data_IF_719104916548
#
_entry.id   IF_719104916548
#
_cell.length_a   1.000
_cell.length_b   1.000
_cell.length_c   1.000
_cell.angle_alpha   90.00
_cell.angle_beta   90.00
_cell.angle_gamma   90.00
#
_symmetry.space_group_name_H-M   'P 1'
#
loop_
_entity.id
_entity.type
_entity.pdbx_description
1 polymer ?
#
# COMPACT_ATOMS: atom_id res chain seq x y z
N UNK A 1 -16.21 -2.57 27.80
CA UNK A 1 -16.58 -4.34 26.68
C UNK A 1 -16.28 -5.10 27.72
N UNK A 2 -17.24 -5.84 28.52
CA UNK A 2 -16.48 -7.17 29.11
C UNK A 2 -16.20 -8.65 28.00
N UNK A 3 -15.03 -8.40 27.36
CA UNK A 3 -14.44 -9.78 26.91
C UNK A 3 -14.78 -10.81 27.70
N UNK A 4 -15.54 -11.74 27.21
CA UNK A 4 -15.66 -13.20 28.06
C UNK A 4 -14.91 -14.72 27.27
N UNK A 5 -13.82 -13.51 26.67
CA UNK A 5 -12.72 -14.44 25.63
C UNK A 5 -11.80 -15.32 26.56
N UNK A 6 -11.35 -16.49 26.12
CA UNK A 6 -10.08 -16.89 26.90
C UNK A 6 -9.10 -16.23 26.21
N UNK A 7 -8.85 -15.83 24.75
CA UNK A 7 -7.45 -14.70 24.57
C UNK A 7 -8.53 -13.76 23.54
N UNK A 8 -7.57 -12.25 23.95
CA UNK A 8 -7.98 -10.86 23.22
C UNK A 8 -6.71 -11.24 22.10
N UNK A 9 -6.83 -10.96 20.93
CA UNK A 9 -6.06 -9.91 19.85
C UNK A 9 -6.01 -8.59 19.44
N UNK A 10 -5.40 -8.13 19.79
CA UNK A 10 -5.33 -6.30 19.06
C UNK A 10 -4.53 -6.70 17.91
N UNK A 11 -4.91 -6.01 16.63
CA UNK A 11 -4.25 -6.43 15.28
C UNK A 11 -4.53 -4.47 14.68
N UNK A 12 -3.38 -4.30 14.81
CA UNK A 12 -3.38 -3.30 14.19
C UNK A 12 -3.84 -1.63 15.41
N UNK A 13 -3.71 -2.15 16.32
CA UNK A 13 -4.27 -0.86 17.36
C UNK A 13 -3.64 -2.00 19.03
N UNK A 14 -3.55 -1.00 19.77
CA UNK A 14 -3.65 -1.16 21.31
C UNK A 14 -1.89 -0.66 21.73
N UNK A 15 -0.86 -0.77 20.70
CA UNK A 15 0.44 -0.27 21.12
C UNK A 15 0.41 1.44 21.71
N UNK A 16 0.08 2.23 20.84
CA UNK A 16 -0.35 3.39 21.21
C UNK A 16 -1.42 4.02 22.73
N UNK A 17 -1.89 2.70 22.94
CA UNK A 17 -2.98 2.98 24.36
C UNK A 17 -2.62 2.53 25.52
N UNK A 18 -2.79 2.57 26.29
CA UNK A 18 -2.55 2.26 27.94
C UNK A 18 -3.85 1.27 28.01
N UNK A 19 -4.09 0.01 27.18
CA UNK A 19 -4.94 -1.08 27.24
C UNK A 19 -4.98 -1.83 28.37
N UNK A 20 -3.85 -1.99 28.82
CA UNK A 20 -3.24 -3.00 30.07
C UNK A 20 -4.09 -2.52 31.21
N UNK A 21 -4.48 -1.03 31.69
CA UNK A 21 -5.34 -0.83 32.50
C UNK A 21 -6.54 -1.15 32.49
N UNK A 22 -6.80 -1.28 31.73
CA UNK A 22 -8.47 -1.91 31.71
C UNK A 22 -8.88 -3.40 32.11
N UNK A 23 -7.54 -3.83 31.74
CA UNK A 23 -7.29 -5.55 31.66
C UNK A 23 -8.27 -6.56 32.85
N UNK A 24 -9.31 -6.94 33.05
CA UNK A 24 -9.49 -8.22 34.28
C UNK A 24 -8.48 -8.72 34.53
N UNK A 25 -8.57 -9.15 35.78
CA UNK A 25 -7.86 -10.23 36.73
C UNK A 25 -7.73 -11.80 35.07
N UNK A 26 -6.74 -12.32 35.11
CA UNK A 26 -7.07 -13.69 34.43
C UNK A 26 -7.49 -13.18 32.94
N UNK A 27 -7.36 -12.10 32.55
CA UNK A 27 -7.30 -11.47 30.84
C UNK A 27 -6.36 -12.69 30.23
N UNK A 28 -5.96 -12.92 28.76
CA UNK A 28 -5.27 -13.21 27.62
C UNK A 28 -4.76 -12.05 26.95
N UNK A 29 -4.17 -11.24 26.65
CA UNK A 29 -3.93 -10.15 25.42
C UNK A 29 -2.89 -10.72 24.57
N UNK A 30 -2.52 -10.54 23.72
CA UNK A 30 -1.87 -10.34 22.44
C UNK A 30 -2.16 -9.28 21.26
N UNK A 31 -1.00 -8.39 22.14
CA UNK A 31 -1.05 -6.92 20.73
C UNK A 31 -0.50 -7.45 19.49
N UNK A 32 -0.70 -7.14 18.11
CA UNK A 32 -0.03 -7.09 16.91
C UNK A 32 0.24 -6.02 16.48
N UNK A 33 0.63 -4.59 16.74
CA UNK A 33 0.66 -3.49 16.28
C UNK A 33 2.09 -2.61 15.52
N UNK A 34 1.93 -2.35 15.02
CA UNK A 34 3.23 -1.30 14.52
C UNK A 34 3.93 0.07 14.49
N UNK A 35 2.31 0.79 15.05
CA UNK A 35 2.55 2.55 15.91
C UNK A 35 3.34 2.16 16.89
N UNK A 36 3.34 3.59 17.38
CA UNK A 36 4.28 4.18 18.44
C UNK A 36 4.10 3.70 19.63
N UNK A 37 4.79 2.40 20.46
CA UNK A 37 4.58 2.25 21.68
C UNK A 37 4.45 2.76 23.15
N UNK A 38 3.48 3.12 23.93
CA UNK A 38 3.34 3.76 25.22
C UNK A 38 4.11 2.48 26.04
N UNK A 39 3.95 2.06 26.33
CA UNK A 39 4.74 0.07 26.65
C UNK A 39 6.28 0.17 26.46
N UNK A 40 6.76 -0.38 27.49
CA UNK A 40 8.70 -0.47 26.98
C UNK A 40 8.75 -2.51 26.53
N UNK A 41 9.57 -2.46 25.67
CA UNK A 41 9.72 -4.04 25.61
C UNK A 41 10.09 -5.04 26.67
N UNK A 42 9.32 -6.06 26.58
CA UNK A 42 9.23 -7.17 27.99
C UNK A 42 8.55 -6.42 29.04
N UNK A 43 7.09 -5.49 29.31
CA UNK A 43 6.37 -4.93 29.97
C UNK A 43 5.71 -6.46 30.22
N UNK A 44 4.96 -6.62 32.07
CA UNK A 44 4.26 -6.94 32.14
C UNK A 44 3.47 -6.84 32.56
N UNK A 45 2.34 -7.18 32.36
CA UNK A 45 1.36 -7.08 33.21
C UNK A 45 0.84 -6.82 35.05
N UNK A 46 0.09 -6.27 35.48
CA UNK A 46 -0.42 -6.26 36.97
C UNK A 46 -1.17 -7.57 36.76
N UNK A 47 -1.91 -8.12 35.76
CA UNK A 47 -2.79 -9.17 36.24
C UNK A 47 -2.78 -9.36 34.48
N UNK A 48 -2.87 -11.29 34.38
CA UNK A 48 -3.27 -12.24 33.67
C UNK A 48 -1.79 -12.03 32.73
N UNK A 49 -1.99 -12.75 31.22
CA UNK A 49 -0.45 -13.03 30.14
C UNK A 49 -1.38 -11.59 29.09
N UNK A 50 0.17 -10.92 29.03
CA UNK A 50 0.03 -9.48 28.46
C UNK A 50 1.30 -10.44 26.98
N UNK A 51 1.27 -9.98 26.10
CA UNK A 51 2.22 -10.02 25.11
C UNK A 51 1.89 -8.97 23.67
N UNK A 52 3.13 -8.45 23.60
CA UNK A 52 2.94 -7.11 22.70
C UNK A 52 4.39 -7.52 21.91
N UNK A 53 3.76 -7.45 20.49
CA UNK A 53 4.87 -7.87 19.29
C UNK A 53 4.66 -6.29 18.42
N UNK A 54 5.53 -5.94 18.37
CA UNK A 54 5.77 -4.43 17.75
C UNK A 54 7.23 -4.35 17.38
N UNK A 55 7.12 -4.01 16.01
CA UNK A 55 8.73 -4.39 14.90
C UNK A 55 9.71 -2.87 15.71
N UNK A 56 9.01 -1.67 16.14
CA UNK A 56 9.94 -0.71 16.79
C UNK A 56 10.63 -1.18 18.30
N UNK A 57 10.41 -2.40 19.18
CA UNK A 57 11.03 -3.06 20.04
C UNK A 57 12.53 -3.77 19.67
N UNK A 58 12.40 -4.25 18.12
CA UNK A 58 13.42 -5.20 17.17
C UNK A 58 14.30 -3.86 16.34
N UNK A 59 13.97 -2.46 16.84
CA UNK A 59 15.02 -1.90 15.93
C UNK A 59 14.22 -1.47 14.71
N UNK A 60 12.50 -2.10 13.87
CA UNK A 60 12.68 -1.82 12.46
C UNK A 60 11.79 -0.49 12.47
N UNK A 61 11.23 0.03 11.38
CA UNK A 61 10.40 1.39 11.54
C UNK A 61 8.96 0.47 11.00
N UNK A 62 8.38 0.83 12.28
CA UNK A 62 7.05 0.55 11.90
C UNK A 62 6.03 0.96 10.49
N UNK A 63 6.32 2.52 9.93
CA UNK A 63 5.83 3.03 8.99
C UNK A 63 6.67 2.21 7.93
N UNK A 64 7.38 1.69 7.68
CA UNK A 64 7.95 0.79 6.64
C UNK A 64 8.12 -0.30 6.09
N UNK A 65 8.81 -0.95 7.20
CA UNK A 65 8.70 -2.23 7.79
C UNK A 65 7.42 -3.65 7.66
N UNK A 66 6.47 -3.20 8.59
CA UNK A 66 5.66 -3.93 8.43
C UNK A 66 4.54 -3.25 8.88
N UNK A 67 2.97 -3.97 8.39
CA UNK A 67 2.02 -3.46 9.08
C UNK A 67 1.20 -3.82 9.73
N UNK A 68 0.59 -3.54 10.77
CA UNK A 68 0.04 -4.31 11.73
C UNK A 68 -0.97 -5.94 11.04
N UNK A 69 -1.51 -5.45 9.86
CA UNK A 69 -1.86 -6.44 9.34
C UNK A 69 -0.66 -7.47 8.43
N UNK A 70 0.37 -7.44 8.41
CA UNK A 70 1.38 -7.92 7.79
C UNK A 70 1.89 -8.82 9.12
N UNK A 71 1.97 -8.06 10.05
CA UNK A 71 1.94 -8.45 11.98
C UNK A 71 0.97 -9.79 12.03
N UNK A 72 -0.17 -9.25 11.68
CA UNK A 72 -1.41 -10.89 11.74
C UNK A 72 -0.86 -11.51 10.74
N UNK A 73 -0.60 -11.64 9.46
CA UNK A 73 -0.37 -12.62 8.68
C UNK A 73 0.67 -13.46 9.17
N UNK A 74 1.92 -12.16 9.69
CA UNK A 74 3.39 -13.25 10.13
C UNK A 74 2.63 -14.26 11.01
N UNK A 75 2.00 -14.08 11.71
CA UNK A 75 1.15 -14.93 12.64
C UNK A 75 0.56 -16.30 12.12
N UNK A 76 -0.63 -15.69 11.46
CA UNK A 76 -1.14 -16.64 10.98
C UNK A 76 -0.48 -17.62 9.77
N UNK A 77 0.53 -17.30 9.26
CA UNK A 77 2.00 -17.93 8.59
C UNK A 77 2.19 -18.97 9.55
N UNK A 78 2.45 -19.22 10.91
CA UNK A 78 2.91 -19.69 11.28
C UNK A 78 2.19 -21.03 12.03
N UNK A 79 0.96 -20.53 12.23
CA UNK A 79 -0.52 -21.90 11.69
C UNK A 79 -0.61 -22.61 10.38
N UNK A 80 0.27 -22.30 9.70
CA UNK A 80 0.18 -23.01 7.85
C UNK A 80 -0.49 -22.14 7.34
N UNK A 81 -1.14 -21.10 7.26
CA UNK A 81 -2.14 -20.06 6.83
C UNK A 81 -1.73 -19.30 5.77
N UNK A 82 -0.75 -19.83 5.04
CA UNK A 82 0.17 -18.82 3.96
C UNK A 82 -0.35 -18.47 2.35
N UNK A 83 -1.82 -18.79 2.36
CA UNK A 83 -2.75 -18.38 1.29
C UNK A 83 -3.11 -16.92 1.88
N UNK A 84 -3.20 -16.83 3.12
CA UNK A 84 -3.31 -14.88 3.50
C UNK A 84 -2.45 -14.32 2.98
N UNK A 85 -1.12 -14.47 2.60
CA UNK A 85 -0.05 -13.44 2.44
C UNK A 85 -0.53 -12.45 1.60
N UNK A 86 -1.01 -12.30 0.54
CA UNK A 86 -1.83 -11.20 -0.18
C UNK A 86 -2.58 -9.79 0.69
N UNK A 87 -2.80 -10.52 2.33
CA UNK A 87 -3.98 -9.73 2.85
C UNK A 87 -3.16 -8.71 3.38
N UNK A 88 -2.16 -9.19 4.05
CA UNK A 88 -0.48 -8.83 4.82
C UNK A 88 0.13 -7.99 3.23
N UNK A 89 0.22 -8.18 2.35
CA UNK A 89 0.60 -7.20 1.58
C UNK A 89 -0.28 -6.10 1.55
N UNK A 90 -1.97 -6.66 1.11
CA UNK A 90 -2.61 -5.37 0.80
C UNK A 90 -2.85 -3.91 2.04
N UNK A 91 -2.66 -5.02 3.40
CA UNK A 91 -2.79 -3.87 4.50
C UNK A 91 -1.81 -2.69 4.33
N UNK A 92 -0.05 -3.51 3.96
CA UNK A 92 1.07 -2.61 3.86
C UNK A 92 0.92 -1.75 2.73
N UNK A 93 0.39 -1.95 1.53
CA UNK A 93 -0.06 -0.70 0.63
C UNK A 93 -0.83 -0.07 1.05
N UNK A 94 -2.41 -0.66 1.82
CA UNK A 94 -3.04 0.81 2.69
C UNK A 94 -2.52 1.46 3.54
N UNK A 95 -1.88 1.21 4.05
CA UNK A 95 -1.05 1.82 5.30
C UNK A 95 0.66 2.94 4.29
N UNK A 96 0.42 2.37 2.90
CA UNK A 96 1.50 3.27 2.28
C UNK A 96 2.43 3.04 2.13
N UNK A 97 3.18 1.76 3.03
CA UNK A 97 4.32 1.46 3.54
C UNK A 97 5.23 1.65 2.05
N UNK A 98 5.26 1.00 1.26
CA UNK A 98 5.53 1.32 -0.34
C UNK A 98 6.09 2.77 -0.50
N UNK A 99 5.60 3.30 -1.06
CA UNK A 99 5.58 5.19 -1.05
C UNK A 99 7.25 5.23 -1.00
N UNK A 100 7.61 5.37 0.45
CA UNK A 100 9.38 6.40 0.78
C UNK A 100 10.25 5.83 -0.21
N UNK A 101 10.16 4.64 -0.60
CA UNK A 101 11.56 4.12 -1.49
C UNK A 101 10.71 3.47 -2.56
N UNK A 102 9.19 3.32 -3.49
CA UNK A 102 8.92 2.99 -4.52
C UNK A 102 8.93 1.92 -4.34
N UNK A 103 9.41 0.81 -3.40
CA UNK A 103 8.78 -0.51 -3.53
C UNK A 103 8.69 -1.22 -1.56
N UNK A 104 8.38 -2.53 -1.27
CA UNK A 104 8.03 -3.11 0.39
C UNK A 104 9.43 -3.07 0.20
N UNK A 105 9.93 -2.67 1.71
CA UNK A 105 10.95 -3.41 2.61
C UNK A 105 10.52 -4.04 3.91
N UNK A 106 11.70 -4.87 4.05
CA UNK A 106 11.98 -5.38 6.07
C UNK A 106 10.81 -6.72 5.69
N UNK A 107 10.31 -6.99 6.67
CA UNK A 107 8.99 -7.76 6.90
C UNK A 107 7.97 -7.93 5.65
N UNK A 108 7.54 -6.91 5.54
CA UNK A 108 6.94 -6.38 4.15
C UNK A 108 7.57 -6.95 2.62
N UNK A 109 8.50 -7.20 2.73
CA UNK A 109 9.41 -7.77 1.42
C UNK A 109 9.09 -9.73 1.44
N UNK A 110 9.19 -10.50 2.70
CA UNK A 110 9.21 -11.49 3.37
C UNK A 110 7.83 -11.57 3.26
N UNK A 111 6.68 -10.87 3.29
CA UNK A 111 5.71 -11.19 2.72
C UNK A 111 4.86 -11.23 1.22
N UNK A 112 5.66 -10.35 0.62
CA UNK A 112 5.27 -10.27 -0.97
C UNK A 112 6.01 -11.37 -1.43
N UNK A 113 7.52 -11.75 -0.95
CA UNK A 113 7.77 -13.19 -1.66
C UNK A 113 7.18 -14.45 -1.08
N UNK A 114 6.64 -14.23 -0.05
CA UNK A 114 5.25 -15.09 0.29
C UNK A 114 4.13 -15.37 -0.87
N UNK A 115 3.62 -14.15 -1.03
CA UNK A 115 2.51 -14.29 -2.11
C UNK A 115 2.57 -14.01 -3.53
N UNK A 116 4.17 -13.96 -4.03
CA UNK A 116 4.54 -14.02 -5.27
C UNK A 116 4.83 -15.59 -5.16
N UNK A 117 5.55 -16.29 -4.51
CA UNK A 117 5.93 -17.34 -4.57
C UNK A 117 4.66 -18.42 -4.80
N UNK A 118 3.64 -18.17 -3.61
CA UNK A 118 2.09 -19.10 -3.57
C UNK A 118 1.37 -18.57 -5.10
N UNK A 119 2.21 -17.42 -5.76
CA UNK A 119 1.23 -17.28 -7.07
C UNK A 119 -0.01 -16.49 -6.79
N UNK A 120 -0.29 -15.82 -5.41
CA UNK A 120 -1.32 -14.61 -5.53
C UNK A 120 -1.22 -13.66 -6.06
N UNK A 121 0.42 -12.99 -6.03
CA UNK A 121 0.55 -11.31 -6.45
C UNK A 121 1.54 -11.83 -7.56
N UNK A 122 1.11 -11.17 -8.56
CA UNK A 122 2.08 -10.23 -9.38
C UNK A 122 3.18 -9.14 -9.31
N UNK A 123 4.35 -9.03 -9.16
CA UNK A 123 5.11 -7.87 -8.85
C UNK A 123 5.70 -7.26 -9.99
N UNK A 124 5.93 -6.48 -10.61
CA UNK A 124 6.90 -5.58 -11.50
C UNK A 124 6.87 -3.89 -11.27
N UNK A 125 7.66 -3.39 -11.87
CA UNK A 125 8.37 -2.07 -11.72
C UNK A 125 7.73 -1.50 -13.13
N UNK A 126 6.86 -0.46 -12.51
CA UNK A 126 5.87 -0.06 -13.40
C UNK A 126 5.46 1.37 -13.02
N UNK A 127 4.54 2.34 -13.62
CA UNK A 127 4.54 3.51 -13.00
C UNK A 127 2.99 3.25 -12.44
N UNK A 128 3.84 3.66 -10.85
CA UNK A 128 2.53 4.09 -9.94
C UNK A 128 1.36 4.94 -9.67
N UNK A 129 1.15 5.78 -10.78
CA UNK A 129 0.07 6.53 -11.06
C UNK A 129 -1.47 5.42 -10.99
N UNK A 130 -1.95 6.30 -9.90
CA UNK A 130 -3.17 5.39 -9.28
C UNK A 130 -4.55 5.55 -10.12
N UNK A 131 -5.19 4.53 -10.08
CA UNK A 131 -6.03 4.23 -11.29
C UNK A 131 -5.90 3.31 -12.50
N UNK A 132 -5.05 2.59 -12.31
CA UNK A 132 -3.82 1.77 -13.29
C UNK A 132 -5.47 0.70 -14.08
N UNK A 133 -5.77 0.40 -13.46
CA UNK A 133 -7.08 -1.07 -14.06
C UNK A 133 -8.66 0.00 -14.17
N UNK A 134 -8.82 0.74 -12.90
CA UNK A 134 -10.48 1.58 -13.32
C UNK A 134 -10.11 2.95 -13.81
N UNK A 135 -9.01 3.69 -13.99
CA UNK A 135 -9.58 4.72 -14.71
C UNK A 135 -8.86 5.24 -15.85
N UNK A 136 -9.88 6.14 -16.99
CA UNK A 136 -9.37 6.15 -18.05
C UNK A 136 -8.16 7.00 -17.83
N UNK A 137 -6.85 6.65 -18.94
CA UNK A 137 -5.65 7.27 -19.05
C UNK A 137 -5.64 9.04 -18.55
N UNK A 138 -6.41 9.79 -19.26
CA UNK A 138 -6.82 11.43 -19.47
C UNK A 138 -7.09 11.46 -17.97
N UNK A 139 -7.75 10.54 -16.92
CA UNK A 139 -8.56 10.66 -15.89
C UNK A 139 -7.33 10.89 -14.82
N UNK A 140 -6.89 9.24 -15.39
CA UNK A 140 -5.23 9.49 -14.10
C UNK A 140 -4.23 10.17 -14.12
N UNK A 141 -3.89 10.75 -15.62
CA UNK A 141 -2.72 11.60 -15.41
C UNK A 141 -3.44 13.07 -14.68
N UNK A 142 -4.96 13.51 -15.02
CA UNK A 142 -5.16 14.49 -14.92
C UNK A 142 -5.42 14.62 -12.76
N UNK A 143 -5.32 13.47 -12.87
CA UNK A 143 -5.37 13.24 -11.12
C UNK A 143 -3.98 12.95 -9.77
N UNK A 144 -3.23 12.78 -10.99
CA UNK A 144 -1.91 12.39 -10.43
C UNK A 144 -1.19 14.30 -9.81
N UNK A 145 -1.31 14.19 -8.81
CA UNK A 145 -1.42 15.34 -7.82
C UNK A 145 0.04 15.29 -6.56
N UNK A 146 0.90 14.39 -6.82
CA UNK A 146 2.34 14.43 -5.91
C UNK A 146 3.12 15.80 -6.47
N UNK A 147 3.11 16.13 -7.71
CA UNK A 147 3.40 17.39 -8.00
C UNK A 147 2.48 17.85 -8.47
N UNK A 148 1.93 19.47 -8.49
CA UNK A 148 1.05 20.12 -9.37
C UNK A 148 1.63 20.06 -10.52
N UNK A 149 0.96 19.86 -11.19
CA UNK A 149 1.65 20.19 -13.17
C UNK A 149 0.49 20.81 -13.94
N UNK A 150 1.16 20.94 -15.29
CA UNK A 150 0.00 21.44 -16.33
C UNK A 150 -1.45 20.74 -16.72
N UNK A 151 -0.75 19.51 -16.56
CA UNK A 151 -2.01 18.22 -15.98
C UNK A 151 -2.86 18.04 -15.36
N UNK A 152 -2.99 18.62 -14.00
CA UNK A 152 -3.77 18.81 -12.92
C UNK A 152 -4.85 19.49 -13.10
N UNK A 153 -5.79 18.57 -12.52
CA UNK A 153 -7.05 18.94 -12.83
C UNK A 153 -7.74 19.56 -14.21
N UNK A 154 -6.56 19.13 -15.45
CA UNK A 154 -7.22 19.79 -16.81
C UNK A 154 -6.74 18.80 -17.49
N UNK A 155 -7.91 18.21 -17.88
CA UNK A 155 -7.76 17.17 -18.89
C UNK A 155 -7.59 17.33 -20.48
N UNK A 156 -7.79 19.07 -20.82
CA UNK A 156 -7.92 19.09 -21.81
C UNK A 156 -6.02 19.37 -22.20
N UNK A 157 -5.54 19.59 -21.06
CA UNK A 157 -4.03 19.15 -21.41
C UNK A 157 -3.80 18.05 -21.91
N UNK A 158 -4.04 17.25 -20.78
CA UNK A 158 -3.47 15.62 -20.69
C UNK A 158 -3.61 15.11 -22.26
N UNK A 159 -4.82 15.57 -22.94
CA UNK A 159 -5.27 14.87 -24.04
C UNK A 159 -3.99 15.61 -25.09
N UNK A 160 -4.14 16.44 -24.99
CA UNK A 160 -2.81 17.45 -26.01
C UNK A 160 -1.47 16.75 -25.64
N UNK A 161 -1.09 16.51 -24.81
CA UNK A 161 0.22 15.30 -24.08
C UNK A 161 0.31 14.23 -24.31
N UNK A 162 -0.97 13.34 -24.47
CA UNK A 162 -0.77 12.12 -24.83
C UNK A 162 -0.97 11.66 -26.29
N UNK A 163 -1.59 12.59 -26.98
CA UNK A 163 -1.50 12.89 -28.20
C UNK A 163 -0.59 13.35 -28.73
N UNK A 164 0.64 14.60 -28.39
CA UNK A 164 1.47 14.49 -29.07
C UNK A 164 3.21 13.46 -28.87
N UNK A 165 2.33 12.57 -27.67
CA UNK A 165 3.15 11.26 -27.21
C UNK A 165 3.18 10.18 -28.33
N UNK A 166 2.24 10.80 -29.20
CA UNK A 166 1.72 9.30 -30.22
C UNK A 166 0.64 8.24 -29.23
N UNK A 167 0.48 8.73 -28.04
CA UNK A 167 -0.26 7.73 -27.34
C UNK A 167 -1.96 7.85 -27.29
N UNK A 168 -2.89 6.53 -28.02
CA UNK A 168 -4.09 6.54 -28.40
C UNK A 168 -4.65 6.69 -26.88
N UNK A 169 -6.13 7.36 -26.95
CA UNK A 169 -6.77 7.34 -25.70
C UNK A 169 -7.88 6.41 -25.60
N UNK A 170 -8.10 5.44 -26.86
CA UNK A 170 -8.68 4.68 -27.19
C UNK A 170 -8.36 3.06 -27.35
N UNK A 171 -8.84 2.07 -27.03
CA UNK A 171 -8.70 1.23 -28.19
C UNK A 171 -10.34 0.35 -28.70
N UNK A 172 -10.39 1.00 -29.60
CA UNK A 172 -11.85 0.78 -30.42
C UNK A 172 -12.64 1.44 -29.37
N UNK A 173 -13.56 1.29 -29.00
CA UNK A 173 -14.82 1.88 -28.47
C UNK A 173 -14.18 2.23 -26.77
N UNK A 174 -13.32 1.47 -26.14
CA UNK A 174 -13.18 1.22 -24.99
C UNK A 174 -12.08 2.43 -24.49
N UNK A 175 -12.07 3.42 -23.66
CA UNK A 175 -11.14 4.30 -23.18
C UNK A 175 -9.95 3.29 -22.39
N UNK A 176 -8.64 3.72 -22.87
CA UNK A 176 -7.61 3.08 -21.98
C UNK A 176 -7.56 3.84 -21.25
N UNK A 177 -6.50 2.47 -20.35
CA UNK A 177 -6.22 2.69 -19.05
C UNK A 177 -4.67 2.43 -18.89
N UNK A 178 -3.93 2.89 -17.70
CA UNK A 178 -2.80 3.28 -17.66
C UNK A 178 -2.11 1.26 -17.74
N UNK A 179 -3.26 -0.05 -17.63
CA UNK A 179 -2.61 -1.17 -17.50
C UNK A 179 -2.44 -1.39 -19.21
N UNK A 180 -2.80 -0.41 -19.75
CA UNK A 180 -2.99 -0.93 -21.58
C UNK A 180 -1.84 -0.30 -22.42
N UNK A 181 -0.81 0.19 -21.79
CA UNK A 181 0.18 0.98 -22.36
C UNK A 181 1.36 -0.20 -22.91
N UNK A 182 1.85 -0.09 -23.95
CA UNK A 182 3.06 -1.05 -23.93
C UNK A 182 4.38 -0.14 -23.36
N UNK A 183 5.74 -0.93 -23.66
CA UNK A 183 6.27 -0.47 -22.41
C UNK A 183 7.39 0.70 -23.00
N UNK A 184 6.95 1.04 -24.65
CA UNK A 184 7.68 2.45 -25.06
C UNK A 184 6.60 3.44 -25.06
N UNK A 185 5.46 3.09 -24.97
CA UNK A 185 4.33 4.05 -24.34
C UNK A 185 4.05 4.89 -23.04
N UNK A 186 4.47 3.73 -22.44
CA UNK A 186 5.26 3.92 -20.65
C UNK A 186 6.76 4.90 -20.38
N UNK A 187 7.48 4.40 -21.39
CA UNK A 187 8.45 5.35 -21.08
C UNK A 187 8.65 6.37 -21.49
N UNK A 188 7.61 6.81 -22.74
CA UNK A 188 7.38 8.25 -23.05
C UNK A 188 6.39 8.94 -22.21
N UNK A 189 5.43 8.55 -21.66
CA UNK A 189 4.50 9.14 -20.57
C UNK A 189 5.57 9.62 -18.98
N UNK A 190 5.88 8.46 -19.04
CA UNK A 190 7.38 8.89 -17.59
C UNK A 190 8.15 10.22 -17.73
N UNK A 191 8.78 9.87 -19.39
CA UNK A 191 10.29 11.08 -19.18
C UNK A 191 9.10 12.37 -18.85
N UNK A 192 7.76 12.14 -20.03
CA UNK A 192 6.78 13.81 -19.92
C UNK A 192 6.57 14.07 -19.10
N UNK A 193 6.16 12.96 -17.97
CA UNK A 193 5.90 13.51 -16.68
C UNK A 193 7.21 14.09 -15.92
N UNK A 194 8.07 13.31 -16.30
CA UNK A 194 9.44 13.83 -15.21
C UNK A 194 10.09 15.31 -15.93
N UNK A 195 9.80 15.69 -17.01
CA UNK A 195 10.19 17.10 -17.55
C UNK A 195 9.37 17.87 -17.43
N UNK A 196 8.09 17.72 -17.36
CA UNK A 196 7.42 18.54 -16.20
C UNK A 196 7.44 18.81 -14.83
N UNK A 197 7.52 17.53 -14.10
CA UNK A 197 8.35 17.86 -12.57
C UNK A 197 9.05 18.71 -12.34
N UNK A 198 10.29 18.42 -13.12
CA UNK A 198 11.89 19.29 -13.34
C UNK A 198 11.28 20.61 -13.74
N UNK A 199 10.61 21.09 -14.61
CA UNK A 199 10.10 22.42 -14.50
C UNK A 199 9.46 23.27 -13.32
N UNK A 200 8.59 22.37 -12.99
CA UNK A 200 7.89 22.81 -10.98
C UNK A 200 8.70 22.82 -9.87
N UNK A 201 9.42 21.65 -9.75
CA UNK A 201 10.33 21.30 -8.62
C UNK A 201 11.93 21.81 -8.31
N UNK A 202 12.17 22.71 -7.20
CA UNK A 202 13.67 23.13 -7.11
C UNK A 202 14.61 21.84 -7.58
N UNK A 203 15.71 21.77 -8.21
CA UNK A 203 17.02 21.37 -9.02
C UNK A 203 17.25 20.56 -7.44
N UNK A 204 17.50 20.66 -6.22
CA UNK A 204 17.60 20.08 -4.99
C UNK A 204 17.07 18.36 -4.94
N UNK A 205 15.39 18.50 -5.02
CA UNK A 205 14.47 17.14 -5.21
C UNK A 205 14.56 16.46 -6.20
N UNK A 206 15.31 16.84 -7.51
CA UNK A 206 14.98 16.37 -9.02
C UNK A 206 15.62 14.75 -8.69
N UNK A 207 16.22 14.45 -7.85
CA UNK A 207 16.42 13.30 -7.41
C UNK A 207 15.56 12.34 -7.21
N UNK A 208 14.91 12.69 -6.28
CA UNK A 208 13.90 11.83 -5.79
C UNK A 208 12.18 11.83 -6.74
N UNK A 209 12.43 12.44 -7.80
CA UNK A 209 10.84 12.56 -8.80
C UNK A 209 10.78 11.19 -9.44
N UNK A 210 11.92 10.38 -9.87
CA UNK A 210 11.24 9.27 -11.01
C UNK A 210 10.51 8.36 -9.54
N UNK A 211 11.02 8.00 -8.40
CA UNK A 211 10.10 7.08 -7.28
C UNK A 211 8.71 7.62 -7.35
N UNK A 212 8.22 9.12 -7.30
CA UNK A 212 6.65 9.73 -7.56
C UNK A 212 5.92 9.04 -8.88
N UNK A 213 6.39 8.47 -9.91
CA UNK A 213 6.16 7.80 -11.21
C UNK A 213 6.32 6.81 -11.27
N UNK A 214 7.34 6.05 -10.90
CA UNK A 214 8.21 4.59 -11.19
C UNK A 214 8.49 4.23 -9.48
N UNK A 215 7.64 2.66 -9.89
CA UNK A 215 8.25 1.92 -8.08
C UNK A 215 7.21 0.44 -8.66
N UNK A 216 7.22 -0.53 -7.55
CA UNK A 216 6.95 -1.51 -7.58
C UNK A 216 5.35 -1.35 -7.44
N UNK A 217 4.58 -2.51 -8.54
CA UNK A 217 3.27 -2.26 -8.71
C UNK A 217 2.77 -3.93 -8.14
N UNK A 218 1.41 -4.20 -7.57
CA UNK A 218 1.56 -5.45 -6.66
C UNK A 218 -0.08 -5.57 -7.40
N UNK A 219 -0.36 -6.93 -8.30
CA UNK A 219 -1.56 -7.01 -8.65
C UNK A 219 -1.62 -8.54 -8.21
N UNK A 220 -3.31 -8.50 -7.59
CA UNK A 220 -3.76 -9.93 -7.60
C UNK A 220 -3.92 -11.08 -8.85
N UNK A 221 -3.14 -12.10 -8.60
CA UNK A 221 -3.19 -12.69 -10.14
C UNK A 221 -4.94 -13.31 -10.57
N UNK A 222 -5.56 -13.83 -9.63
CA UNK A 222 -6.61 -14.12 -9.55
C UNK A 222 -8.11 -13.02 -9.89
N UNK A 223 -7.79 -11.69 -9.98
CA UNK A 223 -8.45 -10.99 -10.22
C UNK A 223 -8.64 -10.64 -11.41
N UNK A 224 -9.91 -9.84 -12.18
CA UNK A 224 -9.70 -9.85 -13.37
C UNK A 224 -9.40 -8.20 -14.07
N UNK A 225 -8.84 -7.76 -14.84
CA UNK A 225 -8.07 -6.72 -15.25
C UNK A 225 -9.44 -5.96 -15.59
N UNK A 226 -9.40 -4.63 -14.99
CA UNK A 226 -10.24 -3.39 -15.46
C UNK A 226 -10.91 -3.76 -13.93
N UNK A 227 -11.43 -4.36 -13.07
CA UNK A 227 -11.82 -4.06 -11.65
C UNK A 227 -10.64 -3.25 -10.71
N UNK A 228 -11.54 -3.00 -9.62
CA UNK A 228 -10.82 -2.80 -8.39
C UNK A 228 -9.84 -3.48 -7.83
N UNK A 229 -10.17 -4.40 -7.88
CA UNK A 229 -9.50 -5.88 -6.81
C UNK A 229 -8.20 -6.10 -7.74
N UNK A 230 -8.06 -5.84 -8.96
CA UNK A 230 -6.70 -6.29 -9.43
C UNK A 230 -5.19 -5.55 -9.17
N UNK A 231 -5.61 -4.28 -8.11
CA UNK A 231 -4.18 -3.44 -8.43
C UNK A 231 -4.40 -3.22 -7.16
N UNK A 232 -3.45 -3.36 -6.09
CA UNK A 232 -3.26 -3.44 -4.63
C UNK A 232 -3.72 -2.17 -3.89
N UNK A 233 -3.07 -1.27 -4.85
CA UNK A 233 -3.76 0.34 -4.51
C UNK A 233 -5.04 0.45 -4.57
N UNK A 234 -5.86 0.27 -5.75
CA UNK A 234 -7.00 0.85 -5.91
C UNK A 234 -7.75 -0.15 -4.76
N UNK A 235 -7.76 -1.41 -4.59
CA UNK A 235 -8.34 -2.44 -3.62
C UNK A 235 -7.99 -1.75 -2.37
N UNK A 236 -7.18 -1.47 -1.62
CA UNK A 236 -6.85 -0.94 -0.23
C UNK A 236 -7.84 0.41 -0.53
N UNK A 237 -7.77 1.37 -1.75
CA UNK A 237 -8.77 2.92 -1.39
C UNK A 237 -9.86 2.21 -1.09
N UNK A 238 -10.51 1.34 -1.97
CA UNK A 238 -12.01 0.93 -1.87
C UNK A 238 -12.57 0.59 -0.50
N UNK A 239 -11.12 -0.58 0.22
CA UNK A 239 -11.82 -1.04 1.25
C UNK A 239 -11.74 0.20 2.42
N UNK A 240 -10.55 0.99 2.22
CA UNK A 240 -10.51 2.23 3.62
C UNK A 240 -11.13 3.47 2.88
N UNK A 241 -12.32 3.32 1.72
CA UNK A 241 -14.06 3.36 1.89
C UNK A 241 -14.68 3.21 2.45
N UNK A 242 -14.63 2.05 2.45
CA UNK A 242 -16.14 1.45 3.05
C UNK A 242 -15.93 1.61 4.73
N UNK A 243 -14.85 1.28 5.58
CA UNK A 243 -14.50 1.54 6.88
C UNK A 243 -14.57 3.15 7.29
N UNK A 244 -14.70 4.38 6.34
CA UNK A 244 -14.63 5.52 6.58
C UNK A 244 -16.37 5.81 6.58
N UNK A 245 -16.77 5.28 5.88
CA UNK A 245 -18.99 5.20 5.68
C UNK A 245 -19.56 4.11 6.60
N UNK A 246 -19.05 3.61 7.46
CA UNK A 246 -19.51 2.58 8.56
C UNK A 246 -20.24 3.05 9.42
#
# INVERSE_FOLDING_TARGET
>A
VELSSDLTIFSDLGSGQRVHENLKSNSRVLILDHHPPVRKMNFTAPSGDFLEINPIFYGMDGSTHVSGGGLTYLLAREFGYRDLSWMGLLAAVGDMQNITLGKMEGLNRDILQDSVREGYVECQSDLTIYGRHTRPLVNALSYFGDVTLPTTNNTNECIARLKNLGIPLKNGESQRKLCDLTDDEKRKLFNEIYRMMVSEVPERYHRYLPRLILGEVYELSSEERYTVFRDLSEFSTAVNACNRNS
#
